data_IF_260180201253
#
_entry.id   IF_260180201253
#
_cell.length_a   1.000
_cell.length_b   1.000
_cell.length_c   1.000
_cell.angle_alpha   90.00
_cell.angle_beta   90.00
_cell.angle_gamma   90.00
#
_symmetry.space_group_name_H-M   'P 1'
#
loop_
_entity.id
_entity.type
_entity.pdbx_description
1 polymer ?
#
# COMPACT_ATOMS: atom_id res chain seq x y z
N UNK A 1 19.59 -18.31 0.11
CA UNK A 1 18.66 -17.66 0.52
C UNK A 1 18.62 -16.40 -0.20
N UNK A 2 17.23 -16.01 -0.06
CA UNK A 2 16.83 -14.62 -1.24
C UNK A 2 17.74 -13.24 -0.30
N UNK A 3 17.70 -13.72 0.64
CA UNK A 3 18.56 -12.68 1.53
C UNK A 3 19.89 -12.29 1.45
N UNK A 4 20.78 -13.58 1.11
CA UNK A 4 22.39 -13.88 0.28
C UNK A 4 22.51 -13.35 -0.95
N UNK A 5 21.24 -13.40 -1.85
CA UNK A 5 21.04 -12.99 -3.15
C UNK A 5 21.24 -11.51 -3.39
N UNK A 6 20.23 -10.81 -2.60
CA UNK A 6 20.12 -9.53 -2.78
C UNK A 6 21.62 -8.73 -2.11
N UNK A 7 22.07 -9.88 -1.08
CA UNK A 7 23.35 -8.91 -0.34
C UNK A 7 24.40 -9.19 -1.39
N UNK A 8 24.43 -10.36 -1.98
CA UNK A 8 25.45 -10.26 -3.05
C UNK A 8 25.13 -9.51 -4.13
N UNK A 9 24.26 -8.97 -4.56
CA UNK A 9 23.87 -7.62 -5.46
C UNK A 9 24.11 -6.21 -4.57
N UNK A 10 24.36 -6.03 -3.32
CA UNK A 10 24.94 -5.08 -2.62
C UNK A 10 23.57 -4.22 -1.61
N UNK A 11 22.69 -5.08 -2.12
CA UNK A 11 21.21 -4.18 -1.36
C UNK A 11 21.77 -4.54 0.23
N UNK A 12 21.47 -3.32 1.01
CA UNK A 12 21.30 -3.23 2.50
C UNK A 12 20.23 -3.84 3.11
N UNK A 13 19.32 -3.79 2.64
CA UNK A 13 17.49 -3.85 3.24
C UNK A 13 16.98 -4.86 2.61
N UNK A 14 16.05 -5.25 3.04
CA UNK A 14 14.72 -5.52 2.56
C UNK A 14 13.12 -5.21 3.01
N UNK A 15 12.27 -5.16 2.10
CA UNK A 15 10.70 -4.50 2.68
C UNK A 15 10.36 -6.34 2.93
N UNK A 16 9.76 -6.15 3.52
CA UNK A 16 9.36 -7.63 4.19
C UNK A 16 7.35 -7.87 4.19
N UNK A 17 6.95 -8.45 2.77
CA UNK A 17 5.74 -8.86 2.71
C UNK A 17 5.22 -9.76 3.89
N UNK A 18 3.86 -9.46 4.40
CA UNK A 18 3.39 -10.04 5.68
C UNK A 18 2.19 -10.92 5.29
N UNK A 19 2.21 -11.30 4.37
CA UNK A 19 0.88 -12.00 3.79
C UNK A 19 0.63 -13.42 3.96
N UNK A 20 2.50 -13.84 3.69
CA UNK A 20 2.73 -15.10 3.52
C UNK A 20 3.19 -15.79 5.09
N UNK A 21 2.76 -16.51 6.14
CA UNK A 21 3.10 -17.01 7.18
C UNK A 21 4.58 -17.64 7.44
N UNK A 22 4.59 -18.21 6.18
CA UNK A 22 5.81 -19.14 6.02
C UNK A 22 6.82 -18.18 5.62
N UNK A 23 7.03 -17.35 5.20
CA UNK A 23 8.26 -16.05 5.39
C UNK A 23 8.33 -15.11 6.60
N UNK A 24 6.81 -14.62 7.27
CA UNK A 24 7.07 -14.19 8.47
C UNK A 24 5.57 -14.12 8.95
N UNK A 25 5.74 -15.03 10.33
CA UNK A 25 4.22 -14.86 11.31
C UNK A 25 4.16 -13.59 11.40
N UNK A 26 3.60 -12.78 11.34
CA UNK A 26 2.92 -11.62 11.61
C UNK A 26 2.58 -11.61 13.11
N UNK A 27 1.58 -12.66 13.48
CA UNK A 27 1.10 -12.92 14.58
C UNK A 27 1.99 -13.30 15.94
N UNK A 28 3.20 -13.82 15.52
CA UNK A 28 4.18 -14.42 16.57
C UNK A 28 5.02 -12.70 16.25
N UNK A 29 5.44 -12.07 15.48
CA UNK A 29 5.91 -11.14 15.62
C UNK A 29 5.21 -10.16 16.43
N UNK A 30 4.31 -9.49 16.42
CA UNK A 30 3.37 -9.21 17.27
C UNK A 30 3.49 -9.30 19.21
N UNK A 31 3.71 -10.12 19.04
CA UNK A 31 3.37 -10.77 20.91
C UNK A 31 4.93 -11.49 20.40
N UNK A 32 6.18 -12.04 20.36
CA UNK A 32 7.08 -11.98 21.08
C UNK A 32 8.59 -11.45 20.00
N UNK A 33 9.25 -10.91 21.53
CA UNK A 33 10.46 -9.60 20.90
C UNK A 33 11.63 -10.74 20.45
N UNK A 34 11.62 -12.67 21.37
CA UNK A 34 12.70 -13.14 20.09
C UNK A 34 12.59 -13.94 19.02
N UNK A 35 11.23 -13.82 18.42
CA UNK A 35 11.15 -14.53 17.49
C UNK A 35 11.40 -13.04 16.55
N UNK A 36 11.11 -11.65 16.72
CA UNK A 36 11.60 -10.39 15.94
C UNK A 36 12.97 -10.30 15.81
N UNK A 37 14.01 -10.52 17.94
CA UNK A 37 14.93 -10.73 16.97
C UNK A 37 16.18 -11.60 16.27
N UNK A 38 15.52 -12.95 16.53
CA UNK A 38 16.09 -14.42 15.61
C UNK A 38 15.92 -14.17 14.14
N UNK A 39 14.82 -13.36 13.25
CA UNK A 39 14.39 -12.83 12.14
C UNK A 39 16.07 -12.36 11.86
N UNK A 40 15.51 -10.60 12.48
CA UNK A 40 16.63 -9.86 12.34
C UNK A 40 18.02 -10.16 12.16
N UNK A 41 18.36 -11.05 13.16
CA UNK A 41 19.81 -11.66 13.66
C UNK A 41 20.20 -12.89 12.03
N UNK A 42 19.27 -13.28 11.50
CA UNK A 42 19.44 -14.09 10.36
C UNK A 42 19.20 -13.34 9.41
N UNK A 43 19.19 -12.43 9.12
CA UNK A 43 19.01 -11.18 7.93
C UNK A 43 20.35 -10.44 8.24
N UNK A 44 20.58 -9.91 9.21
CA UNK A 44 21.92 -9.73 9.66
C UNK A 44 23.05 -10.62 9.36
N UNK A 45 23.58 -11.81 9.60
CA UNK A 45 24.70 -12.69 9.33
C UNK A 45 24.18 -12.87 8.12
N UNK A 46 23.31 -12.55 7.01
CA UNK A 46 23.41 -12.19 6.11
C UNK A 46 23.54 -11.20 4.63
N UNK A 47 24.23 -9.95 5.33
CA UNK A 47 24.55 -8.69 5.28
C UNK A 47 23.66 -7.41 5.16
N UNK A 48 22.22 -7.91 4.85
CA UNK A 48 21.02 -7.02 5.46
C UNK A 48 19.92 -6.77 6.70
N UNK A 49 19.27 -6.09 6.35
CA UNK A 49 18.46 -5.43 7.13
C UNK A 49 17.13 -5.47 6.79
N UNK A 50 15.86 -5.39 7.37
CA UNK A 50 14.24 -5.43 7.52
C UNK A 50 14.56 -3.49 7.36
N UNK A 51 14.31 -3.53 6.27
CA UNK A 51 13.48 -1.80 6.66
C UNK A 51 12.33 -1.36 6.54
N UNK A 52 11.38 -2.10 6.28
CA UNK A 52 9.88 -2.20 6.31
C UNK A 52 9.26 -2.94 6.45
N UNK A 53 7.87 -3.87 7.23
CA UNK A 53 6.96 -4.63 6.84
C UNK A 53 6.06 -3.67 5.40
N UNK A 54 5.62 -4.56 4.93
CA UNK A 54 4.22 -4.51 4.30
C UNK A 54 3.21 -5.18 4.23
N UNK A 55 1.68 -4.65 4.39
CA UNK A 55 0.42 -5.30 4.30
C UNK A 55 -0.17 -4.91 3.17
N UNK A 56 0.37 -4.49 2.07
CA UNK A 56 -0.24 -4.10 0.81
C UNK A 56 -1.70 -5.29 0.26
N UNK A 57 -1.62 -6.19 0.45
CA UNK A 57 -2.90 -7.33 0.02
C UNK A 57 -3.66 -7.29 1.26
N UNK A 58 -3.13 -7.20 2.62
CA UNK A 58 -4.50 -7.37 3.67
C UNK A 58 -4.97 -5.68 3.64
N UNK A 59 -3.87 -4.68 3.39
CA UNK A 59 -4.48 -2.95 3.39
C UNK A 59 -5.57 -3.01 2.42
N UNK A 60 -5.60 -3.28 1.51
CA UNK A 60 -6.20 -2.95 0.29
C UNK A 60 -7.75 -3.93 0.52
N UNK A 61 -8.05 -4.50 1.71
CA UNK A 61 -8.93 -5.04 2.17
C UNK A 61 -9.57 -4.78 3.42
N UNK A 62 -9.20 -3.70 3.78
CA UNK A 62 -9.82 -2.25 4.55
C UNK A 62 -11.22 -1.79 3.87
N UNK A 63 -11.18 -1.54 2.62
CA UNK A 63 -12.03 -1.15 2.02
C UNK A 63 -11.92 -1.53 0.79
N UNK A 64 -12.90 -2.03 0.79
CA UNK A 64 -13.64 -2.77 -0.84
C UNK A 64 -15.32 -2.46 -1.05
N UNK A 65 -14.93 -1.70 -2.45
CA UNK A 65 -16.43 -1.61 -3.14
C UNK A 65 -17.19 -3.13 -3.14
N UNK A 66 -18.31 -2.95 -2.80
CA UNK A 66 -19.12 -4.18 -3.79
C UNK A 66 -19.13 -4.71 -4.67
N UNK A 67 -18.62 -3.93 -5.99
CA UNK A 67 -18.18 -4.52 -7.33
C UNK A 67 -17.14 -4.73 -7.44
N UNK A 68 -16.46 -5.12 -6.58
CA UNK A 68 -14.97 -6.12 -6.45
C UNK A 68 -15.19 -7.29 -5.28
N UNK A 69 -16.06 -7.22 -4.37
CA UNK A 69 -15.76 -8.10 -3.28
C UNK A 69 -15.45 -9.43 -3.93
N UNK A 70 -15.79 -10.18 -4.80
CA UNK A 70 -15.59 -11.72 -5.13
C UNK A 70 -13.96 -11.39 -5.73
N UNK A 71 -13.51 -10.19 -6.38
CA UNK A 71 -12.35 -10.61 -7.19
C UNK A 71 -11.03 -10.33 -5.80
N UNK A 72 -11.48 -9.76 -4.60
CA UNK A 72 -10.95 -9.48 -3.63
C UNK A 72 -10.67 -10.42 -2.49
N UNK A 73 -12.03 -11.53 -2.83
CA UNK A 73 -11.58 -12.60 -1.83
C UNK A 73 -10.63 -13.39 -1.97
N UNK A 74 -9.42 -13.75 -3.08
CA UNK A 74 -8.62 -14.19 -3.22
C UNK A 74 -7.48 -13.94 -2.59
N UNK A 75 -6.97 -12.46 -1.96
CA UNK A 75 -6.34 -11.91 -1.03
C UNK A 75 -6.41 -12.18 0.37
N UNK A 76 -7.76 -12.58 0.91
CA UNK A 76 -8.05 -13.18 2.21
C UNK A 76 -7.94 -14.72 2.76
N UNK A 77 -7.72 -15.07 3.57
CA UNK A 77 -7.39 -16.68 4.02
C UNK A 77 -8.62 -17.19 3.46
N UNK A 78 -8.93 -18.55 2.95
CA UNK A 78 -10.20 -19.32 2.36
C UNK A 78 -11.56 -18.96 3.69
N UNK A 79 -11.33 -18.66 5.07
CA UNK A 79 -12.44 -18.84 6.04
C UNK A 79 -13.34 -17.52 6.06
N UNK A 80 -12.25 -16.76 5.12
CA UNK A 80 -13.11 -15.13 5.12
C UNK A 80 -13.59 -14.71 4.19
N UNK A 81 -13.57 -15.83 2.89
CA UNK A 81 -13.61 -16.05 1.67
C UNK A 81 -15.21 -15.62 1.70
N UNK A 82 -16.21 -14.80 0.70
CA UNK A 82 -17.41 -14.81 0.54
C UNK A 82 -18.27 -14.18 1.56
N UNK A 83 -17.47 -13.77 2.97
CA UNK A 83 -18.06 -13.01 3.57
C UNK A 83 -17.18 -11.68 3.54
N UNK A 84 -17.79 -10.74 3.22
CA UNK A 84 -17.25 -8.88 3.31
C UNK A 84 -16.66 -8.78 4.24
N UNK A 85 -17.38 -8.41 5.21
CA UNK A 85 -17.43 -7.98 6.90
C UNK A 85 -16.36 -8.53 7.24
N UNK A 86 -16.36 -10.30 7.67
CA UNK A 86 -15.40 -10.82 8.38
C UNK A 86 -13.86 -10.41 7.55
N UNK A 87 -14.35 -10.37 6.28
CA UNK A 87 -12.67 -9.78 5.57
C UNK A 87 -12.27 -8.31 6.32
N UNK A 88 -13.06 -7.90 6.20
CA UNK A 88 -12.80 -6.40 6.45
C UNK A 88 -11.94 -6.52 7.89
N UNK A 89 -12.99 -7.26 9.10
CA UNK A 89 -12.11 -7.29 10.44
C UNK A 89 -10.82 -8.04 10.27
N UNK A 90 -10.72 -8.62 9.50
CA UNK A 90 -9.63 -9.81 9.48
C UNK A 90 -8.24 -8.69 9.26
N UNK A 91 -8.38 -8.06 7.61
CA UNK A 91 -7.64 -7.29 7.68
C UNK A 91 -7.72 -5.96 8.80
N UNK A 92 -8.54 -5.17 9.25
CA UNK A 92 -7.91 -4.37 10.12
C UNK A 92 -7.26 -4.97 11.47
N UNK A 93 -7.33 -6.24 12.00
CA UNK A 93 -6.56 -7.09 12.89
C UNK A 93 -5.29 -7.37 12.21
N UNK A 94 -5.22 -7.51 10.90
CA UNK A 94 -3.76 -7.85 10.65
C UNK A 94 -2.91 -6.41 10.80
N UNK A 95 -3.63 -5.31 10.57
CA UNK A 95 -2.98 -3.93 10.28
C UNK A 95 -2.42 -3.31 11.88
N UNK A 96 -3.48 -3.93 12.62
CA UNK A 96 -3.14 -3.63 14.47
C UNK A 96 -1.89 -4.84 14.58
N UNK A 97 -1.78 -5.70 14.26
CA UNK A 97 -0.56 -6.70 14.28
C UNK A 97 0.35 -6.08 13.74
N UNK A 98 0.52 -5.59 12.69
CA UNK A 98 1.94 -4.94 11.83
C UNK A 98 2.17 -3.91 12.55
N UNK A 99 1.40 -3.19 12.94
CA UNK A 99 1.79 -1.78 14.44
C UNK A 99 2.91 -2.50 15.21
N UNK A 100 2.40 -3.26 16.02
CA UNK A 100 3.41 -4.28 17.04
C UNK A 100 4.46 -4.41 16.43
N UNK A 101 3.89 -5.47 15.16
CA UNK A 101 5.44 -6.31 14.74
C UNK A 101 6.77 -5.30 14.45
N UNK A 102 6.06 -4.23 13.90
CA UNK A 102 7.04 -3.23 12.82
C UNK A 102 7.71 -2.28 14.55
N UNK A 103 6.68 -2.28 15.52
CA UNK A 103 7.72 -1.23 16.74
C UNK A 103 8.91 -2.32 17.26
N UNK A 104 7.85 -3.79 17.49
CA UNK A 104 9.01 -4.84 18.01
C UNK A 104 10.83 -4.94 16.98
N UNK A 105 10.26 -4.74 15.71
CA UNK A 105 11.73 -4.62 14.81
C UNK A 105 12.07 -3.37 15.12
N UNK A 106 11.91 -2.80 16.10
CA UNK A 106 12.55 -0.86 15.79
C UNK A 106 12.43 0.37 14.61
N UNK A 107 11.34 -0.81 13.84
CA UNK A 107 10.94 0.10 12.32
C UNK A 107 10.04 1.19 12.54
N UNK A 108 10.19 2.18 11.82
CA UNK A 108 9.97 3.85 11.46
C UNK A 108 8.82 4.09 10.85
N UNK A 109 8.92 3.17 9.42
CA UNK A 109 7.84 3.54 8.28
C UNK A 109 7.01 1.78 8.39
N UNK A 110 5.97 2.09 7.76
CA UNK A 110 5.35 0.51 7.28
C UNK A 110 4.09 0.82 6.11
N UNK A 111 4.17 -0.29 5.01
CA UNK A 111 3.79 0.06 3.55
C UNK A 111 2.84 -0.75 3.38
N UNK A 112 1.78 -0.04 2.81
CA UNK A 112 0.44 -0.26 2.56
C UNK A 112 -0.30 0.32 1.46
N UNK A 113 -2.00 -0.69 1.24
CA UNK A 113 -2.63 0.05 0.22
C UNK A 113 -4.00 0.66 1.04
N UNK A 114 -4.53 1.57 0.66
CA UNK A 114 -5.46 2.14 1.28
C UNK A 114 -7.26 1.06 1.23
N UNK A 115 -7.32 0.46 -0.37
CA UNK A 115 -8.45 0.10 -0.28
C UNK A 115 -9.17 1.18 -1.39
N UNK A 116 -10.12 0.86 -1.40
CA UNK A 116 -11.18 1.65 -2.49
C UNK A 116 -12.39 1.25 -2.32
N UNK A 117 -13.28 2.56 -2.20
CA UNK A 117 -14.80 2.49 -2.29
C UNK A 117 -15.18 3.83 -3.14
N UNK A 118 -14.64 4.38 -3.57
CA UNK A 118 -14.43 5.74 -4.94
C UNK A 118 -14.21 5.33 -5.99
N UNK A 119 -13.03 4.13 -6.10
CA UNK A 119 -12.40 3.98 -7.37
C UNK A 119 -13.33 3.52 -8.28
N UNK A 120 -14.58 2.85 -8.49
CA UNK A 120 -15.26 2.85 -9.45
C UNK A 120 -15.87 4.09 -10.35
N UNK A 121 -16.23 4.78 -9.38
CA UNK A 121 -16.75 6.27 -9.66
C UNK A 121 -15.42 7.04 -10.40
N UNK A 122 -14.06 6.92 -10.47
CA UNK A 122 -13.19 7.98 -10.83
C UNK A 122 -13.72 8.61 -12.20
N UNK A 123 -13.99 8.16 -12.97
CA UNK A 123 -14.28 9.00 -14.23
C UNK A 123 -16.04 9.70 -14.14
N UNK A 124 -15.57 10.99 -14.35
CA UNK A 124 -16.84 11.95 -13.86
C UNK A 124 -17.95 11.61 -14.88
N UNK A 125 -17.73 10.67 -15.94
CA UNK A 125 -19.39 10.42 -16.57
C UNK A 125 -19.43 9.13 -16.54
N UNK A 126 -20.93 8.49 -16.41
CA UNK A 126 -22.40 9.58 -16.03
C UNK A 126 -21.58 10.43 -14.70
N UNK A 127 -22.57 11.11 -14.91
CA UNK A 127 -22.77 12.22 -13.93
C UNK A 127 -22.89 11.50 -12.09
N UNK A 128 -21.94 11.93 -11.75
CA UNK A 128 -22.24 10.92 -10.30
C UNK A 128 -23.18 11.56 -9.23
N UNK A 129 -24.13 10.79 -8.32
CA UNK A 129 -25.32 11.36 -7.36
C UNK A 129 -23.96 12.64 -6.49
N UNK A 130 -24.34 13.61 -6.15
CA UNK A 130 -24.10 14.19 -5.06
C UNK A 130 -23.81 14.02 -3.99
N UNK A 131 -22.19 14.31 -3.47
CA UNK A 131 -22.45 13.45 -2.02
C UNK A 131 -21.37 11.96 -1.83
N UNK A 132 -21.21 11.77 -2.91
CA UNK A 132 -20.81 9.74 -3.55
C UNK A 132 -19.50 9.98 -2.98
N UNK A 133 -19.06 10.75 -3.64
CA UNK A 133 -17.38 10.77 -3.16
C UNK A 133 -17.43 11.16 -1.75
N UNK A 134 -17.76 11.88 -1.52
CA UNK A 134 -17.19 12.59 0.39
C UNK A 134 -17.48 11.34 1.26
N UNK A 135 -18.61 10.82 0.81
CA UNK A 135 -19.37 9.59 1.73
C UNK A 135 -18.29 8.71 1.64
N UNK A 136 -17.89 8.06 0.90
CA UNK A 136 -16.88 6.80 0.78
C UNK A 136 -15.61 7.52 0.86
N UNK A 137 -14.84 8.83 1.06
CA UNK A 137 -13.99 9.44 1.83
C UNK A 137 -14.30 9.03 3.31
N UNK A 138 -15.49 9.85 3.68
CA UNK A 138 -15.72 9.56 5.48
C UNK A 138 -15.41 8.19 5.89
N UNK A 139 -15.96 6.96 4.94
CA UNK A 139 -16.37 5.83 5.34
C UNK A 139 -14.76 5.60 5.60
N UNK A 140 -13.96 5.95 4.66
CA UNK A 140 -12.59 5.28 4.29
C UNK A 140 -11.75 5.88 5.59
N UNK A 141 -12.17 7.09 6.27
CA UNK A 141 -11.43 7.89 6.78
C UNK A 141 -11.79 7.17 8.30
N UNK A 142 -13.48 6.63 8.49
CA UNK A 142 -13.73 6.08 9.77
C UNK A 142 -13.13 4.64 10.04
N UNK A 143 -12.26 3.89 8.64
CA UNK A 143 -12.21 2.40 8.85
C UNK A 143 -10.31 2.82 9.12
N UNK A 144 -9.89 3.86 8.36
CA UNK A 144 -8.46 3.61 8.90
C UNK A 144 -7.77 4.87 10.21
N UNK A 145 -8.53 6.28 10.56
CA UNK A 145 -8.79 6.50 11.90
C UNK A 145 -8.11 5.23 13.22
N UNK A 146 -9.09 4.33 13.02
CA UNK A 146 -8.31 3.39 14.95
C UNK A 146 -7.10 2.82 14.16
N UNK A 147 -6.77 2.44 12.91
CA UNK A 147 -5.32 1.83 12.56
C UNK A 147 -4.23 3.07 12.41
N UNK A 148 -4.41 4.05 12.15
CA UNK A 148 -3.53 4.76 12.29
C UNK A 148 -3.51 5.77 13.84
N UNK A 149 -4.26 5.26 14.76
CA UNK A 149 -4.03 5.40 16.13
C UNK A 149 -3.36 4.93 16.45
N UNK A 150 -3.45 3.18 15.89
CA UNK A 150 -2.47 1.80 16.45
C UNK A 150 -0.99 2.45 16.17
N UNK A 151 -0.59 2.34 14.70
CA UNK A 151 0.56 2.89 14.31
C UNK A 151 1.18 4.19 15.08
N UNK A 152 0.54 5.07 15.83
CA UNK A 152 0.70 6.06 16.59
C UNK A 152 1.47 5.84 17.85
N UNK A 153 0.50 5.03 18.52
CA UNK A 153 0.75 4.38 19.83
C UNK A 153 2.19 3.52 19.54
N UNK A 154 2.41 3.11 18.32
CA UNK A 154 3.52 2.03 18.30
C UNK A 154 4.18 3.08 17.73
N UNK A 155 4.72 4.57 17.29
CA UNK A 155 5.95 4.98 17.00
C UNK A 155 6.20 4.70 15.59
N UNK A 156 5.24 4.71 14.81
CA UNK A 156 5.34 4.01 13.11
C UNK A 156 4.67 4.64 12.02
N UNK A 157 5.03 5.51 11.10
CA UNK A 157 4.49 5.48 10.33
C UNK A 157 3.97 4.93 9.11
N UNK A 158 2.67 5.13 8.93
CA UNK A 158 1.81 4.34 8.07
C UNK A 158 1.77 4.48 6.39
N UNK A 159 2.57 4.35 5.72
CA UNK A 159 3.14 5.00 4.10
C UNK A 159 1.69 4.17 3.51
N UNK A 160 0.93 4.99 2.70
CA UNK A 160 0.03 4.69 1.61
C UNK A 160 1.05 4.50 0.50
N UNK A 161 1.03 3.33 -0.22
CA UNK A 161 1.23 3.71 -2.09
C UNK A 161 0.10 4.24 -2.53
N UNK A 162 0.07 5.26 -3.41
CA UNK A 162 -0.35 5.75 -4.48
C UNK A 162 -0.11 5.40 -5.57
N UNK A 163 -1.17 4.86 -5.42
CA UNK A 163 -1.76 3.49 -6.75
C UNK A 163 -3.17 3.31 -7.43
N UNK A 164 -3.21 3.87 -8.72
CA UNK A 164 -4.51 3.08 -9.39
C UNK A 164 -5.18 1.80 -8.91
N UNK A 165 -6.28 1.97 -8.76
CA UNK A 165 -7.18 1.15 -8.22
C UNK A 165 -7.31 1.35 -6.57
N UNK A 166 -6.58 2.04 -6.24
CA UNK A 166 -7.09 2.34 -4.67
C UNK A 166 -7.23 3.68 -4.66
N UNK A 167 -8.02 4.25 -3.86
CA UNK A 167 -9.03 5.22 -3.38
C UNK A 167 -7.87 6.49 -2.75
N UNK A 168 -6.53 6.45 -2.63
CA UNK A 168 -5.14 7.04 -3.16
C UNK A 168 -4.22 6.85 -3.80
N UNK A 169 -4.86 7.44 -5.22
CA UNK A 169 -3.98 6.82 -6.30
C UNK A 169 -3.29 8.32 -6.58
N UNK A 170 -3.76 9.10 -6.05
CA UNK A 170 -3.18 10.95 -6.20
C UNK A 170 -2.86 11.32 -5.53
N UNK A 171 -2.18 13.10 -5.63
CA UNK A 171 -2.00 14.08 -4.52
C UNK A 171 -3.38 14.50 -3.85
N UNK A 172 -4.36 14.77 -5.19
CA UNK A 172 -5.63 15.39 -4.64
C UNK A 172 -6.75 14.38 -3.51
N UNK A 173 -6.54 13.08 -3.94
CA UNK A 173 -7.29 11.95 -3.20
C UNK A 173 -6.45 11.39 -1.77
N UNK A 174 -5.28 11.86 -2.12
CA UNK A 174 -4.47 11.80 -0.80
C UNK A 174 -4.79 13.19 0.19
N UNK A 175 -4.99 14.08 -0.06
CA UNK A 175 -4.98 15.29 0.75
C UNK A 175 -7.05 14.82 1.36
N UNK A 176 -7.70 14.78 0.31
CA UNK A 176 -9.06 14.40 0.52
C UNK A 176 -9.27 13.36 2.23
N UNK A 177 -8.00 12.56 1.73
CA UNK A 177 -7.92 11.51 2.76
C UNK A 177 -7.32 12.37 4.05
N UNK A 178 -6.17 13.03 4.00
CA UNK A 178 -5.62 13.50 5.31
C UNK A 178 -7.11 14.27 5.64
N UNK A 179 -7.96 15.06 5.08
CA UNK A 179 -8.88 15.91 6.04
C UNK A 179 -9.65 14.77 6.68
N UNK A 180 -10.32 14.07 6.43
CA UNK A 180 -11.15 13.01 6.80
C UNK A 180 -10.47 11.88 8.04
N UNK A 181 -8.94 12.08 8.05
CA UNK A 181 -8.20 11.88 8.90
C UNK A 181 -7.65 12.95 10.17
N UNK A 182 -7.95 13.93 10.04
CA UNK A 182 -7.73 14.93 10.91
C UNK A 182 -6.30 15.34 10.93
N UNK A 183 -5.48 15.23 9.16
CA UNK A 183 -4.50 15.76 9.09
C UNK A 183 -3.16 14.81 9.78
N UNK A 184 -3.61 13.50 10.46
CA UNK A 184 -3.07 12.50 11.37
C UNK A 184 -1.46 12.19 11.06
N UNK A 185 -0.66 12.62 11.83
CA UNK A 185 0.74 12.50 11.54
C UNK A 185 1.23 11.26 10.97
N UNK A 186 0.33 10.14 10.79
CA UNK A 186 1.01 9.08 10.37
C UNK A 186 0.79 8.66 9.44
N UNK A 187 -0.25 9.09 8.61
CA UNK A 187 -0.89 9.05 7.23
C UNK A 187 0.28 9.40 6.00
N UNK A 188 1.58 9.05 6.08
CA UNK A 188 2.40 9.55 4.71
C UNK A 188 2.66 8.54 3.87
N UNK A 189 3.30 9.02 2.68
CA UNK A 189 3.10 8.40 1.44
C UNK A 189 4.36 7.60 1.58
N UNK A 190 4.21 6.42 0.87
CA UNK A 190 4.34 5.23 0.27
C UNK A 190 4.95 6.14 -1.30
N UNK A 191 6.13 6.49 -2.14
CA UNK A 191 5.99 6.93 -3.08
C UNK A 191 6.95 6.07 -4.18
N UNK A 192 5.58 6.02 -5.37
CA UNK A 192 6.38 4.93 -6.58
C UNK A 192 6.11 5.61 -7.40
N UNK A 193 7.40 5.83 -8.35
CA UNK A 193 7.33 6.70 -9.50
C UNK A 193 6.52 6.31 -10.78
N UNK A 194 6.08 5.50 -10.55
CA UNK A 194 5.85 4.51 -12.10
C UNK A 194 4.77 4.68 -12.30
N UNK A 195 4.18 4.48 -10.94
CA UNK A 195 2.61 4.97 -10.78
C UNK A 195 1.89 6.00 -11.51
N UNK A 196 2.77 7.18 -10.80
CA UNK A 196 2.48 8.64 -11.63
C UNK A 196 2.50 8.97 -12.70
N UNK A 197 3.70 8.38 -13.50
CA UNK A 197 4.16 8.36 -14.48
C UNK A 197 3.28 7.74 -15.75
N UNK A 198 2.45 6.58 -15.71
CA UNK A 198 1.61 5.82 -16.15
C UNK A 198 0.44 6.89 -15.77
N UNK A 199 0.04 8.12 -15.26
CA UNK A 199 -1.02 8.24 -15.27
C UNK A 199 -0.64 9.53 -15.60
N UNK A 200 0.63 9.84 -16.50
CA UNK A 200 1.05 11.04 -17.20
C UNK A 200 1.08 12.18 -16.09
N UNK A 201 1.40 11.77 -14.97
CA UNK A 201 1.64 13.17 -13.27
C UNK A 201 3.17 13.52 -14.00
N UNK A 202 3.54 14.87 -13.70
CA UNK A 202 4.44 15.13 -13.06
C UNK A 202 4.84 14.54 -11.68
N UNK A 203 5.74 14.15 -11.74
CA UNK A 203 5.82 12.54 -10.74
C UNK A 203 7.34 13.39 -9.87
N UNK A 204 8.23 14.50 -10.72
CA UNK A 204 9.17 15.23 -10.42
C UNK A 204 8.55 16.31 -9.28
N UNK A 205 7.43 17.39 -9.95
CA UNK A 205 6.62 18.42 -9.00
C UNK A 205 5.68 17.33 -7.75
N UNK A 206 5.67 15.98 -8.09
CA UNK A 206 4.85 15.57 -6.73
C UNK A 206 5.64 15.22 -5.17
N UNK A 207 7.00 15.62 -5.23
CA UNK A 207 8.10 15.65 -4.68
C UNK A 207 8.03 16.80 -4.02
N UNK A 208 8.19 17.09 -4.93
CA UNK A 208 8.26 19.09 -4.28
C UNK A 208 6.99 19.61 -3.56
N UNK A 209 5.94 18.43 -3.89
CA UNK A 209 4.90 19.39 -3.33
C UNK A 209 4.50 18.27 -1.65
N UNK A 210 5.10 16.97 -1.55
CA UNK A 210 4.55 15.77 -0.88
C UNK A 210 5.84 15.61 0.22
N UNK A 211 6.93 16.42 -0.27
CA UNK A 211 8.37 15.34 0.26
C UNK A 211 8.17 15.65 2.09
N UNK A 212 7.43 16.42 2.70
CA UNK A 212 7.27 16.10 4.36
C UNK A 212 6.36 14.86 4.51
N UNK A 213 5.33 14.14 3.69
CA UNK A 213 4.42 13.25 4.15
C UNK A 213 5.31 11.66 3.09
N UNK A 214 6.47 11.99 2.07
CA UNK A 214 6.90 10.63 2.00
C UNK A 214 7.72 10.25 2.73
N UNK A 215 7.62 8.83 3.22
CA UNK A 215 8.25 8.22 4.21
C UNK A 215 8.42 7.06 3.62
N UNK A 216 8.19 6.82 2.56
CA UNK A 216 9.23 5.37 1.67
C UNK A 216 9.13 5.97 0.06
N UNK A 217 10.33 5.04 -0.76
CA UNK A 217 10.14 5.26 -1.55
C UNK A 217 10.32 3.67 -2.49
N UNK A 218 9.98 3.54 -3.75
CA UNK A 218 9.96 2.25 -4.11
C UNK A 218 10.53 2.70 -5.66
N UNK A 219 11.96 2.18 -5.88
CA UNK A 219 12.21 2.40 -6.96
C UNK A 219 12.17 1.37 -7.86
N UNK A 220 11.35 2.00 -9.04
CA UNK A 220 10.31 0.87 -9.74
C UNK A 220 10.82 2.29 -11.22
N UNK A 221 10.42 1.69 -12.34
CA UNK A 221 10.86 1.97 -14.03
C UNK A 221 9.41 1.87 -14.63
N UNK A 222 8.62 2.36 -15.25
CA UNK A 222 7.84 2.86 -16.17
C UNK A 222 7.83 3.15 -17.25
N UNK A 223 7.54 3.13 -18.56
CA UNK A 223 7.72 3.75 -20.00
C UNK A 223 6.05 3.96 -20.04
N UNK A 224 5.74 5.49 -20.52
CA UNK A 224 4.32 5.27 -21.90
C UNK A 224 4.93 6.09 -22.89
N UNK A 225 4.23 5.10 -23.80
CA UNK A 225 4.36 5.41 -25.15
C UNK A 225 3.00 5.88 -25.94
N UNK A 226 2.66 7.05 -25.69
CA UNK A 226 2.01 7.57 -26.80
C UNK A 226 1.04 7.15 -27.74
N UNK A 227 0.12 6.61 -27.94
CA UNK A 227 -0.60 6.25 -29.12
C UNK A 227 -1.68 6.26 -29.65
N UNK A 228 -2.24 6.27 -31.02
CA UNK A 228 -3.39 6.68 -31.71
C UNK A 228 -4.35 5.72 -31.09
N UNK A 229 -4.24 4.22 -30.54
CA UNK A 229 -5.13 3.45 -30.28
C UNK A 229 -5.55 3.55 -29.13
N UNK A 230 -5.17 3.77 -27.89
CA UNK A 230 -5.62 3.64 -26.65
C UNK A 230 -4.40 4.75 -25.86
N UNK A 231 -5.44 5.28 -24.41
CA UNK A 231 -4.20 6.34 -23.76
C UNK A 231 -4.46 5.84 -22.50
N UNK A 232 -4.55 6.78 -21.34
CA UNK A 232 -4.20 5.84 -19.46
C UNK A 232 -4.94 5.28 -19.24
N UNK A 233 -6.19 5.16 -19.71
CA UNK A 233 -7.16 3.93 -19.41
C UNK A 233 -7.21 2.72 -19.66
N UNK A 234 -5.81 2.06 -21.28
CA UNK A 234 -5.41 1.49 -21.09
C UNK A 234 -6.59 0.54 -22.20
N UNK A 235 -7.75 0.79 -22.25
CA UNK A 235 -8.45 0.53 -23.58
C UNK A 235 -9.62 -1.06 -23.04
N UNK A 236 -9.55 -1.21 -21.30
CA UNK A 236 -9.30 -2.68 -21.22
C UNK A 236 -8.39 -3.94 -21.81
N UNK A 237 -7.10 -3.45 -21.97
CA UNK A 237 -6.34 -3.95 -22.81
C UNK A 237 -5.05 -4.58 -21.32
N UNK A 238 -4.58 -6.12 -21.58
CA UNK A 238 -3.19 -6.88 -20.98
C UNK A 238 -2.66 -5.38 -20.58
N UNK A 239 -1.61 -5.37 -19.65
CA UNK A 239 -0.01 -5.02 -19.36
C UNK A 239 0.47 -4.54 -20.41
N UNK A 240 1.07 -5.68 -21.04
CA UNK A 240 1.93 -5.49 -22.22
C UNK A 240 1.28 -4.61 -23.62
N UNK A 241 0.43 -4.62 -23.62
CA UNK A 241 -0.75 -4.25 -24.38
C UNK A 241 -0.58 -2.45 -24.60
N UNK A 242 -0.69 -2.31 -23.16
CA UNK A 242 -1.19 -0.78 -22.92
C UNK A 242 -0.04 0.28 -23.50
N UNK A 243 -0.11 1.82 -23.41
CA UNK A 243 0.76 2.41 -23.57
C UNK A 243 1.59 2.69 -22.77
N UNK A 244 1.01 2.69 -21.48
CA UNK A 244 1.83 2.90 -20.21
C UNK A 244 1.71 1.08 -19.54
N UNK A 245 3.25 0.59 -19.10
CA UNK A 245 3.70 -0.38 -18.82
C UNK A 245 4.90 -0.07 -17.87
N UNK A 246 4.88 -0.94 -16.86
CA UNK A 246 6.36 -1.27 -15.92
C UNK A 246 7.61 -1.45 -16.63
N UNK A 247 8.95 -1.46 -16.81
CA UNK A 247 9.76 -1.78 -17.08
C UNK A 247 11.21 -2.29 -15.98
N UNK A 248 12.19 -3.19 -16.54
CA UNK A 248 12.99 -3.39 -15.40
C UNK A 248 14.02 -1.92 -15.59
N UNK A 249 14.49 -1.96 -14.05
CA UNK A 249 15.10 -0.60 -14.15
C UNK A 249 16.13 -0.19 -14.87
N UNK A 250 16.49 0.73 -15.55
CA UNK A 250 17.52 0.92 -17.10
C UNK A 250 16.71 0.76 -17.87
N UNK A 251 15.76 0.68 -18.35
CA UNK A 251 15.09 -0.20 -19.76
C UNK A 251 15.30 0.98 -20.85
#
# INVERSE_FOLDING_TARGET
TMAGWAAGLGYRGLQVPTSDPRLFDLAEAARSQAYCDDIAGTLAAQGVEITELSTHLQGQLVAVHLAYDSLFDGFAPPEKRGDPAARQVWAVEQLMLAAKASQRLGLTAHATFSGALAWPYFYPWPQRPPGLVEEAFAELGRRWRPILDAFDACGVDLCFEIHPGEDLHDGATFERFLDVVDQHPRAKILYDPSHLLLQQMDYLGFIDRYHERIGIFHVKDAEYRASARSGVYGGYENWIDRPGRFRSLGD
#
